data_IF_308580265162
#
_entry.id   IF_308580265162
#
_cell.length_a   1.000
_cell.length_b   1.000
_cell.length_c   1.000
_cell.angle_alpha   90.00
_cell.angle_beta   90.00
_cell.angle_gamma   90.00
#
_symmetry.space_group_name_H-M   'P 1'
#
loop_
_entity.id
_entity.type
_entity.pdbx_description
1 polymer ?
#
# COMPACT_ATOMS: atom_id res chain seq x y z
N UNK A 1 3.17 -19.75 1.46
CA UNK A 1 2.45 -18.79 1.95
C UNK A 1 3.44 -18.27 3.37
N UNK A 2 3.68 -17.08 3.69
CA UNK A 2 3.99 -16.29 4.86
C UNK A 2 3.51 -15.77 5.28
N UNK A 3 2.86 -14.90 6.43
CA UNK A 3 2.38 -14.16 7.17
C UNK A 3 3.68 -13.15 7.63
N UNK A 4 3.49 -12.02 7.19
CA UNK A 4 4.56 -10.75 8.10
C UNK A 4 4.23 -10.28 8.66
N UNK A 5 4.17 -10.06 10.53
CA UNK A 5 3.31 -9.45 11.12
C UNK A 5 4.44 -8.29 12.17
N UNK A 6 3.94 -7.32 12.59
CA UNK A 6 4.77 -6.88 13.40
C UNK A 6 5.86 -6.16 13.30
N UNK A 7 6.11 -5.64 12.10
CA UNK A 7 7.24 -5.16 11.76
C UNK A 7 7.40 -3.84 10.72
N UNK A 8 7.95 -2.70 10.98
CA UNK A 8 8.23 -1.75 9.56
C UNK A 8 7.85 -2.22 8.62
N UNK A 9 7.69 -1.46 8.21
CA UNK A 9 7.11 -1.66 6.32
C UNK A 9 8.73 -2.05 5.66
N UNK A 10 9.89 -1.51 6.05
CA UNK A 10 10.70 -1.35 5.13
C UNK A 10 11.52 -3.24 5.87
N UNK A 11 11.26 -3.33 6.91
CA UNK A 11 11.61 -4.47 7.81
C UNK A 11 10.68 -5.75 7.11
N UNK A 12 9.75 -5.69 7.13
CA UNK A 12 8.40 -6.20 6.60
C UNK A 12 9.55 -6.71 5.07
N UNK A 13 9.86 -5.82 4.25
CA UNK A 13 9.89 -5.78 2.90
C UNK A 13 11.39 -7.20 2.77
N UNK A 14 12.51 -6.68 3.49
CA UNK A 14 13.78 -7.06 3.88
C UNK A 14 13.14 -8.51 4.16
N UNK A 15 12.75 -8.80 5.26
CA UNK A 15 11.67 -10.42 5.66
C UNK A 15 11.44 -10.81 4.66
N UNK A 16 10.87 -10.39 3.36
CA UNK A 16 9.77 -11.10 2.62
C UNK A 16 10.86 -11.38 1.62
N UNK A 17 12.20 -10.91 1.27
CA UNK A 17 13.21 -10.86 0.24
C UNK A 17 14.38 -12.39 0.89
N UNK A 18 14.51 -12.06 2.86
CA UNK A 18 15.22 -13.48 3.10
C UNK A 18 14.50 -14.80 2.76
N UNK A 19 13.16 -15.04 3.62
CA UNK A 19 12.25 -16.08 3.50
C UNK A 19 12.64 -16.52 1.56
N UNK A 20 12.37 -15.27 0.73
CA UNK A 20 12.17 -15.85 -0.43
C UNK A 20 13.71 -16.67 -0.83
N UNK A 21 14.56 -15.97 -0.63
CA UNK A 21 16.12 -16.34 -0.74
C UNK A 21 16.36 -18.16 -0.08
N UNK A 22 16.01 -18.21 0.89
CA UNK A 22 15.87 -19.45 1.89
C UNK A 22 15.22 -20.53 0.84
N UNK A 23 14.25 -20.42 0.07
CA UNK A 23 13.29 -21.25 -0.27
C UNK A 23 13.66 -21.71 -2.03
N UNK A 24 14.93 -21.07 -2.21
CA UNK A 24 14.92 -21.87 -3.90
C UNK A 24 14.16 -21.38 -5.06
N UNK A 25 13.05 -20.35 -4.12
CA UNK A 25 12.45 -19.72 -5.56
C UNK A 25 12.71 -19.16 -6.99
N UNK A 26 12.23 -19.09 -8.01
CA UNK A 26 12.29 -18.37 -8.69
C UNK A 26 12.36 -16.59 -8.29
N UNK A 27 10.68 -16.86 -8.04
CA UNK A 27 9.82 -15.77 -8.31
C UNK A 27 9.61 -15.67 -6.76
N UNK A 28 9.25 -14.23 -6.01
CA UNK A 28 8.44 -14.02 -4.79
C UNK A 28 7.37 -13.00 -5.76
N UNK A 29 6.71 -13.22 -5.13
CA UNK A 29 5.00 -12.02 -5.13
C UNK A 29 4.98 -11.94 -3.27
N UNK A 30 4.87 -10.24 -3.41
CA UNK A 30 4.63 -9.45 -2.24
C UNK A 30 3.32 -9.07 -2.20
N UNK A 31 1.94 -9.23 -1.09
CA UNK A 31 0.65 -9.06 -0.73
C UNK A 31 0.20 -8.02 0.43
N UNK A 32 -0.05 -6.80 -0.08
CA UNK A 32 -0.10 -6.03 1.08
C UNK A 32 -1.41 -6.76 1.74
N UNK A 33 -1.24 -6.50 3.48
CA UNK A 33 -3.12 -7.17 4.08
C UNK A 33 -3.91 -6.77 3.48
N UNK A 34 -4.44 -5.58 3.32
CA UNK A 34 -5.12 -5.00 3.15
C UNK A 34 -6.40 -5.22 0.86
N UNK A 35 -5.36 -6.08 0.72
CA UNK A 35 -5.71 -6.36 -1.16
C UNK A 35 -6.80 -7.54 -0.66
N UNK A 36 -8.30 -7.26 -1.85
CA UNK A 36 -8.61 -8.41 -2.01
C UNK A 36 -8.49 -8.53 -3.49
N UNK A 37 -8.03 -9.94 -3.64
CA UNK A 37 -6.96 -10.29 -4.68
C UNK A 37 -8.52 -11.20 -5.94
N UNK A 38 -8.07 -10.68 -7.03
CA UNK A 38 -8.80 -11.31 -8.05
C UNK A 38 -9.16 -12.38 -8.14
N UNK A 39 -9.39 -13.62 -8.98
CA UNK A 39 -9.75 -15.21 -8.85
C UNK A 39 -8.38 -15.84 -10.04
N UNK A 40 -8.06 -14.84 -10.88
CA UNK A 40 -7.07 -15.14 -11.53
C UNK A 40 -5.91 -14.69 -11.36
N UNK A 41 -5.66 -13.89 -9.91
CA UNK A 41 -4.24 -13.34 -10.02
C UNK A 41 -3.35 -13.97 -9.99
N UNK A 42 -2.77 -15.03 -9.43
CA UNK A 42 -1.90 -15.90 -9.60
C UNK A 42 -1.20 -16.49 -10.97
N UNK A 43 -2.56 -16.52 -11.84
CA UNK A 43 -1.98 -16.90 -13.23
C UNK A 43 -1.38 -15.64 -14.11
N UNK A 44 -2.13 -14.15 -13.57
CA UNK A 44 -1.48 -13.04 -14.29
C UNK A 44 -0.15 -13.13 -13.86
N UNK A 45 0.22 -13.47 -12.75
CA UNK A 45 1.75 -13.06 -12.35
C UNK A 45 2.54 -14.05 -12.96
N UNK A 46 1.80 -15.06 -13.43
CA UNK A 46 2.78 -16.65 -14.20
C UNK A 46 3.31 -16.30 -15.33
N UNK A 47 2.13 -15.54 -16.31
CA UNK A 47 2.20 -15.17 -17.30
C UNK A 47 3.39 -14.43 -17.07
N UNK A 48 3.39 -13.04 -16.62
CA UNK A 48 4.27 -12.18 -16.67
C UNK A 48 5.63 -12.28 -16.02
N UNK A 49 5.57 -13.28 -14.98
CA UNK A 49 6.96 -13.85 -14.84
C UNK A 49 7.35 -14.53 -16.01
N UNK A 50 6.90 -15.56 -16.59
CA UNK A 50 6.97 -16.18 -17.92
C UNK A 50 7.65 -14.95 -18.96
N UNK A 51 7.21 -14.15 -19.32
CA UNK A 51 7.32 -13.30 -20.39
C UNK A 51 8.40 -12.04 -19.69
N UNK A 52 9.07 -11.86 -18.43
CA UNK A 52 9.99 -11.02 -17.98
C UNK A 52 11.26 -11.03 -18.52
N UNK A 53 12.26 -10.74 -19.34
CA UNK A 53 13.30 -10.19 -19.82
C UNK A 53 14.79 -10.32 -18.36
N UNK A 54 15.63 -10.44 -18.63
CA UNK A 54 16.96 -10.94 -17.92
C UNK A 54 16.84 -9.49 -16.87
N UNK A 55 16.96 -7.99 -17.43
CA UNK A 55 16.95 -7.34 -16.78
C UNK A 55 15.67 -6.51 -15.87
N UNK A 56 14.81 -7.34 -16.26
CA UNK A 56 13.36 -7.08 -15.65
C UNK A 56 13.54 -7.28 -14.02
N UNK A 57 13.43 -6.84 -13.21
CA UNK A 57 13.78 -7.42 -11.72
C UNK A 57 12.51 -7.41 -11.02
N UNK A 58 11.32 -6.46 -10.73
CA UNK A 58 10.04 -6.38 -10.52
C UNK A 58 9.08 -6.02 -11.67
N UNK A 59 7.81 -7.10 -11.13
CA UNK A 59 6.74 -6.43 -12.29
C UNK A 59 5.27 -6.21 -10.80
N UNK A 60 4.61 -5.26 -11.26
CA UNK A 60 3.47 -4.82 -10.34
C UNK A 60 2.07 -4.60 -11.32
N UNK A 61 1.34 -5.07 -11.16
CA UNK A 61 -0.31 -5.07 -11.33
C UNK A 61 -1.06 -4.22 -10.93
N UNK A 62 -1.88 -3.29 -11.63
CA UNK A 62 -3.19 -2.14 -11.29
C UNK A 62 -3.93 -3.21 -10.10
N UNK A 63 -4.49 -2.01 -9.43
CA UNK A 63 -5.29 -2.09 -8.52
C UNK A 63 -6.02 -1.30 -8.52
N UNK A 64 -7.59 -1.70 -8.16
CA UNK A 64 -8.57 -0.27 -7.89
C UNK A 64 -8.52 -0.22 -6.28
N UNK A 65 -8.03 1.25 -6.03
CA UNK A 65 -7.78 2.06 -5.00
C UNK A 65 -8.91 2.83 -4.35
N UNK A 66 -9.19 2.03 -3.66
CA UNK A 66 -10.75 2.62 -2.80
C UNK A 66 -10.37 4.55 -2.30
N UNK A 67 -9.20 4.53 -1.63
CA UNK A 67 -8.95 5.38 -1.10
C UNK A 67 -9.02 7.24 -2.47
N UNK A 68 -8.11 6.21 -3.45
CA UNK A 68 -7.66 7.18 -4.59
C UNK A 68 -9.00 7.53 -5.60
N UNK A 69 -9.45 6.65 -5.54
CA UNK A 69 -10.68 6.07 -6.30
C UNK A 69 -10.58 6.10 -7.78
N UNK A 70 -8.99 5.23 -7.84
CA UNK A 70 -8.23 5.14 -9.32
C UNK A 70 -7.70 3.90 -9.01
N UNK A 71 -7.05 3.45 -10.18
CA UNK A 71 -6.48 2.50 -11.03
C UNK A 71 -5.48 3.14 -10.50
N UNK A 72 -4.46 2.33 -9.76
CA UNK A 72 -3.05 2.36 -9.50
C UNK A 72 -2.20 1.38 -9.60
N UNK A 73 -0.80 0.99 -9.56
CA UNK A 73 0.10 0.22 -9.19
C UNK A 73 0.03 0.30 -7.79
N UNK A 74 -0.38 -0.67 -6.25
CA UNK A 74 -0.32 -0.81 -5.07
C UNK A 74 -0.48 -2.11 -4.67
N UNK A 75 0.26 -2.19 -3.32
CA UNK A 75 -0.08 -3.34 -2.70
C UNK A 75 0.22 -4.60 -2.72
N UNK A 76 0.71 -4.84 -4.33
CA UNK A 76 1.12 -6.08 -4.68
C UNK A 76 2.30 -5.77 -5.90
N UNK A 77 3.21 -6.82 -5.82
CA UNK A 77 4.82 -6.98 -6.47
C UNK A 77 4.89 -8.49 -6.46
N UNK A 78 5.95 -8.63 -7.93
CA UNK A 78 6.49 -10.01 -7.99
C UNK A 78 7.90 -9.71 -8.30
N UNK A 79 8.86 -10.26 -7.61
CA UNK A 79 10.13 -9.68 -7.69
C UNK A 79 11.13 -11.25 -8.08
N UNK A 80 12.10 -10.58 -9.12
CA UNK A 80 12.80 -12.05 -9.63
C UNK A 80 13.98 -12.29 -8.60
N UNK A 81 13.99 -13.73 -7.98
CA UNK A 81 14.67 -13.97 -6.57
C UNK A 81 15.87 -13.74 -7.00
N UNK A 82 16.71 -13.86 -7.94
CA UNK A 82 17.71 -13.85 -8.01
C UNK A 82 18.76 -12.35 -8.13
N UNK A 83 17.49 -11.52 -8.09
CA UNK A 83 17.74 -10.00 -7.81
C UNK A 83 17.92 -9.35 -6.31
N UNK A 84 17.19 -10.27 -5.65
CA UNK A 84 17.07 -9.59 -3.75
C UNK A 84 18.09 -9.55 -3.60
N UNK A 85 19.53 -10.13 -3.65
CA UNK A 85 20.70 -9.69 -2.82
C UNK A 85 20.99 -8.37 -3.23
N UNK A 86 21.12 -7.65 -4.50
CA UNK A 86 20.91 -6.45 -4.79
C UNK A 86 19.99 -5.67 -4.19
N UNK A 87 18.80 -6.19 -4.32
CA UNK A 87 17.59 -5.34 -3.80
C UNK A 87 17.82 -4.81 -2.09
N UNK A 88 17.94 -5.95 -1.70
CA UNK A 88 18.80 -5.76 -0.37
C UNK A 88 19.27 -4.76 0.26
N UNK A 89 20.61 -4.58 -0.49
CA UNK A 89 21.80 -4.00 -0.35
C UNK A 89 20.95 -2.19 -0.46
N UNK A 90 20.79 -2.40 -1.66
CA UNK A 90 19.80 -0.70 -1.91
C UNK A 90 19.08 -0.33 -0.64
N UNK A 91 18.05 -1.08 -0.59
CA UNK A 91 17.19 -0.81 0.76
C UNK A 91 17.83 -0.67 2.04
N UNK A 92 18.51 -1.51 2.60
CA UNK A 92 19.61 -1.06 3.36
C UNK A 92 20.06 0.67 3.46
N UNK A 93 20.26 1.07 2.40
CA UNK A 93 21.09 2.41 2.28
C UNK A 93 19.46 3.23 1.94
N UNK A 94 18.74 3.04 1.05
CA UNK A 94 17.51 3.88 1.28
C UNK A 94 16.47 3.65 2.23
N UNK A 95 16.55 2.78 3.52
CA UNK A 95 16.36 2.78 5.08
C UNK A 95 15.37 4.22 5.55
N UNK A 96 16.32 5.22 5.26
CA UNK A 96 15.97 6.44 5.83
C UNK A 96 14.84 7.55 5.10
N UNK A 97 14.35 6.69 4.16
CA UNK A 97 13.38 6.94 3.49
C UNK A 97 12.20 6.53 3.92
N UNK A 98 11.50 7.07 5.13
CA UNK A 98 10.56 6.71 5.88
C UNK A 98 9.34 6.11 5.79
N UNK A 99 9.23 7.14 4.24
CA UNK A 99 7.54 7.09 2.91
C UNK A 99 7.26 6.06 2.16
N UNK A 100 8.57 5.97 1.51
CA UNK A 100 8.27 4.86 0.21
C UNK A 100 10.04 4.05 0.43
N UNK A 101 10.61 3.01 1.43
CA UNK A 101 11.25 2.40 1.15
C UNK A 101 11.49 1.30 -0.30
N UNK A 102 10.52 1.43 -0.15
CA UNK A 102 10.59 0.22 -1.19
C UNK A 102 10.27 0.82 -2.82
N UNK A 103 9.55 1.77 -2.78
CA UNK A 103 9.89 2.91 -3.96
C UNK A 103 11.26 3.85 -4.31
N UNK A 104 11.65 3.60 -3.15
CA UNK A 104 13.33 4.11 -3.13
C UNK A 104 14.56 3.47 -3.80
N UNK A 105 14.09 2.22 -3.11
CA UNK A 105 14.75 0.92 -3.65
C UNK A 105 14.53 0.79 -4.84
N UNK A 106 13.43 0.69 -5.58
CA UNK A 106 13.57 0.31 -6.99
C UNK A 106 13.62 1.74 -7.76
N UNK A 107 13.53 2.94 -7.47
CA UNK A 107 14.08 4.08 -8.58
C UNK A 107 16.04 3.74 -8.41
N UNK A 108 16.51 3.63 -7.20
CA UNK A 108 17.93 3.42 -7.21
C UNK A 108 18.28 1.96 -8.06
N UNK A 109 17.67 0.92 -7.86
CA UNK A 109 17.41 -0.11 -9.06
C UNK A 109 17.75 0.28 -10.66
N UNK A 110 16.59 0.89 -11.10
CA UNK A 110 16.44 1.42 -11.79
C UNK A 110 17.52 2.37 -12.39
N UNK A 111 18.18 3.00 -12.09
CA UNK A 111 19.51 3.99 -12.09
C UNK A 111 20.32 3.15 -12.12
N UNK A 112 20.59 1.86 -12.00
CA UNK A 112 21.65 1.23 -11.91
C UNK A 112 21.55 -0.22 -13.42
N UNK A 113 20.48 0.24 -14.00
CA UNK A 113 20.23 -0.27 -15.52
C UNK A 113 19.23 -1.28 -15.18
N UNK A 114 18.60 -1.57 -14.20
CA UNK A 114 17.69 -2.34 -13.91
C UNK A 114 16.21 -1.96 -14.43
N UNK A 115 15.07 -2.72 -14.90
CA UNK A 115 13.61 -2.36 -15.64
C UNK A 115 12.85 -2.56 -14.14
N UNK A 116 11.92 -2.24 -14.23
CA UNK A 116 10.83 -2.35 -13.49
C UNK A 116 9.71 -2.91 -14.85
N UNK A 117 8.88 -3.44 -14.68
CA UNK A 117 7.69 -4.34 -15.63
C UNK A 117 6.28 -3.85 -14.93
N UNK A 118 5.43 -2.62 -15.74
CA UNK A 118 4.03 -2.51 -14.98
C UNK A 118 3.18 -3.33 -16.04
N UNK A 119 2.16 -3.82 -15.08
CA UNK A 119 0.95 -4.95 -15.86
C UNK A 119 -0.56 -3.88 -16.05
N UNK A 120 -0.96 -3.65 -17.05
CA UNK A 120 -1.90 -3.38 -17.10
C UNK A 120 -3.25 -3.71 -16.63
N UNK A 121 -2.78 -5.26 -16.31
CA UNK A 121 -3.98 -5.92 -15.58
C UNK A 121 -4.78 -5.73 -14.23
N UNK A 122 -5.87 -5.29 -14.43
CA UNK A 122 -6.36 -5.34 -12.98
C UNK A 122 -6.40 -6.21 -11.42
N UNK A 123 -6.03 -6.13 -10.84
CA UNK A 123 -5.54 -7.87 -10.09
C UNK A 123 -6.25 -7.69 -9.13
N UNK A 124 -6.63 -6.69 -8.36
CA UNK A 124 -7.35 -6.33 -7.01
C UNK A 124 -7.67 -5.27 -6.55
N UNK A 125 -8.44 -5.42 -5.64
CA UNK A 125 -8.89 -4.03 -5.13
C UNK A 125 -8.13 -4.03 -3.51
N UNK A 126 -7.81 -2.72 -3.44
CA UNK A 126 -7.03 -2.16 -2.32
C UNK A 126 -8.13 -1.13 -1.28
N UNK A 127 -7.33 -1.05 -0.03
CA UNK A 127 -8.24 -0.20 0.90
C UNK A 127 -9.29 -0.87 1.14
N UNK A 128 -10.45 -0.98 0.50
CA UNK A 128 -12.14 -1.57 0.82
C UNK A 128 -12.01 -2.21 2.46
N UNK A 129 -11.84 -2.45 2.91
CA UNK A 129 -11.77 -3.53 4.77
C UNK A 129 -10.80 -2.49 5.13
N UNK A 130 -10.72 -1.14 6.14
CA UNK A 130 -10.23 -0.36 6.89
C UNK A 130 -10.89 -0.27 8.69
N UNK A 131 -9.95 -0.38 9.04
CA UNK A 131 -10.74 0.07 10.75
C UNK A 131 -11.00 2.01 10.52
N UNK A 132 -11.55 2.41 11.30
CA UNK A 132 -11.67 3.80 11.80
C UNK A 132 -10.32 4.54 11.81
N UNK A 133 -9.49 4.04 12.82
CA UNK A 133 -8.30 3.93 13.30
C UNK A 133 -7.03 4.12 12.02
N UNK A 134 -7.36 3.26 11.25
CA UNK A 134 -6.45 3.61 10.22
C UNK A 134 -6.60 4.10 9.11
N UNK A 135 -8.16 4.39 8.65
CA UNK A 135 -8.51 5.00 7.93
C UNK A 135 -8.22 7.11 8.74
N UNK A 136 -8.12 6.86 9.43
CA UNK A 136 -8.02 8.39 10.01
C UNK A 136 -6.09 8.52 10.11
N UNK A 137 -5.38 7.32 9.94
CA UNK A 137 -3.88 7.61 9.97
C UNK A 137 -3.59 7.36 8.47
N UNK A 138 -4.35 6.86 7.25
CA UNK A 138 -4.32 7.11 6.46
C UNK A 138 -4.71 8.23 5.90
N UNK A 139 -5.27 9.00 6.35
CA UNK A 139 -5.64 10.18 6.10
C UNK A 139 -4.61 11.62 6.61
N UNK A 140 -4.13 11.21 7.19
CA UNK A 140 -2.87 11.99 8.52
C UNK A 140 -1.65 11.90 7.68
N UNK A 141 -1.34 10.62 7.18
CA UNK A 141 -0.12 10.32 6.61
C UNK A 141 -0.47 10.95 4.83
N UNK A 142 -1.39 10.74 4.45
CA UNK A 142 -2.02 11.75 2.70
C UNK A 142 -1.74 12.95 3.03
N UNK A 143 -1.40 13.94 4.06
CA UNK A 143 -1.73 14.85 4.53
C UNK A 143 -0.19 15.49 4.19
N UNK A 144 0.95 14.83 3.84
CA UNK A 144 2.43 14.88 4.14
C UNK A 144 3.08 14.15 2.61
N UNK A 145 2.66 12.89 2.84
CA UNK A 145 2.94 12.29 1.88
C UNK A 145 2.60 12.15 0.36
N UNK A 146 1.33 13.04 0.26
CA UNK A 146 0.50 13.46 -1.24
C UNK A 146 0.52 14.30 -1.27
N UNK A 147 1.12 15.18 -0.83
CA UNK A 147 0.81 17.06 -0.55
C UNK A 147 0.77 17.12 -2.16
N UNK A 148 1.19 17.18 -3.24
CA UNK A 148 0.98 17.40 -4.48
C UNK A 148 -0.22 16.73 -5.16
N UNK A 149 -0.72 16.09 -4.31
CA UNK A 149 -2.06 15.12 -4.82
C UNK A 149 -3.29 15.68 -4.14
N UNK A 150 -2.78 16.54 -3.47
CA UNK A 150 -4.35 16.93 -2.13
C UNK A 150 -5.44 17.25 -2.63
N UNK A 151 -5.20 18.01 -3.79
CA UNK A 151 -6.37 18.52 -4.23
C UNK A 151 -7.41 17.91 -4.84
N UNK A 152 -6.36 16.81 -5.59
CA UNK A 152 -7.97 15.40 -6.04
C UNK A 152 -8.26 14.72 -5.06
N UNK A 153 -7.18 14.09 -3.79
CA UNK A 153 -8.04 13.55 -2.97
C UNK A 153 -8.89 14.50 -2.30
N UNK A 154 -8.97 15.48 -1.89
CA UNK A 154 -9.82 16.12 -0.98
C UNK A 154 -10.98 15.98 -1.68
N UNK A 155 -10.61 16.89 -3.34
CA UNK A 155 -12.39 16.95 -3.87
C UNK A 155 -13.11 15.58 -3.93
N UNK A 156 -11.95 14.22 -3.93
CA UNK A 156 -12.58 12.93 -4.16
C UNK A 156 -13.23 12.37 -2.70
N UNK A 157 -12.50 12.89 -1.70
CA UNK A 157 -13.39 11.96 -0.38
C UNK A 157 -14.17 13.67 0.11
N UNK A 158 -14.10 14.61 -0.31
CA UNK A 158 -15.38 15.31 -0.06
C UNK A 158 -16.44 14.73 -0.60
N UNK A 159 -16.68 14.81 -2.22
CA UNK A 159 -17.54 14.37 -2.70
C UNK A 159 -18.22 12.90 -1.87
N UNK A 160 -17.30 11.97 -1.63
CA UNK A 160 -17.71 10.85 -1.36
C UNK A 160 -17.92 10.48 -0.04
N UNK A 161 -17.51 11.58 1.25
CA UNK A 161 -18.30 11.71 2.76
C UNK A 161 -19.52 12.15 2.73
N UNK A 162 -20.55 12.60 1.50
CA UNK A 162 -22.12 12.24 1.50
C UNK A 162 -22.17 10.72 2.11
N UNK A 163 -21.90 10.11 0.92
CA UNK A 163 -22.55 8.71 1.17
C UNK A 163 -21.90 7.75 2.18
N UNK A 164 -20.65 7.80 2.59
CA UNK A 164 -19.44 7.19 2.94
C UNK A 164 -18.90 7.90 4.07
N UNK A 165 -19.29 7.65 5.53
CA UNK A 165 -18.42 7.94 6.40
C UNK A 165 -17.00 7.99 6.57
N UNK A 166 -16.25 6.75 5.95
CA UNK A 166 -14.93 6.18 5.47
C UNK A 166 -14.49 7.78 5.56
N UNK A 167 -14.91 8.39 4.39
CA UNK A 167 -14.40 9.57 3.52
C UNK A 167 -14.56 10.99 4.86
N UNK A 168 -15.19 11.02 5.10
CA UNK A 168 -15.54 11.65 6.51
C UNK A 168 -14.28 11.49 7.76
N UNK A 169 -13.70 10.50 8.01
CA UNK A 169 -12.70 10.16 9.06
C UNK A 169 -11.72 10.13 8.11
N UNK A 170 -11.15 10.35 6.46
CA UNK A 170 -10.13 10.30 5.83
C UNK A 170 -9.83 11.90 6.05
N UNK A 171 -10.86 12.78 5.89
CA UNK A 171 -10.70 14.15 6.14
C UNK A 171 -10.65 14.55 7.39
N UNK A 172 -10.86 14.56 8.16
CA UNK A 172 -10.32 14.43 9.89
C UNK A 172 -9.35 14.44 9.76
N UNK A 173 -8.62 12.92 9.73
CA UNK A 173 -7.21 12.82 9.46
C UNK A 173 -6.44 13.65 8.65
N UNK A 174 -6.99 13.69 7.37
CA UNK A 174 -6.01 15.17 6.58
C UNK A 174 -5.50 16.52 7.51
N UNK A 175 -7.22 17.31 7.85
CA UNK A 175 -6.92 18.07 8.68
C UNK A 175 -6.29 18.55 10.02
N UNK A 176 -5.79 16.90 10.46
CA UNK A 176 -4.99 17.06 11.94
C UNK A 176 -3.45 16.65 11.62
N UNK A 177 -3.35 15.88 10.30
CA UNK A 177 -2.26 16.13 9.76
C UNK A 177 -1.52 16.97 9.22
N UNK A 178 -2.32 18.23 8.82
CA UNK A 178 -1.79 19.42 8.28
C UNK A 178 -1.64 20.08 9.62
N UNK A 179 -2.48 20.18 11.02
CA UNK A 179 -2.09 21.13 11.78
C UNK A 179 -1.34 20.24 12.66
N UNK A 180 -0.83 19.19 12.92
CA UNK A 180 0.30 18.71 13.12
C UNK A 180 1.87 19.24 12.58
N UNK A 181 2.41 20.05 13.81
CA UNK A 181 3.55 20.79 13.67
C UNK A 181 4.91 19.28 13.16
N UNK A 182 4.57 18.30 14.17
CA UNK A 182 5.60 17.30 14.62
C UNK A 182 6.01 16.17 13.16
N UNK A 183 5.01 16.36 11.87
CA UNK A 183 4.82 14.94 10.86
C UNK A 183 5.44 14.04 11.11
N UNK A 184 5.15 13.32 12.26
CA UNK A 184 5.87 12.36 12.91
C UNK A 184 4.66 11.25 12.31
N UNK A 185 5.94 9.77 11.72
CA UNK A 185 5.48 8.62 11.24
C UNK A 185 4.66 7.89 12.72
N UNK A 186 3.38 8.00 12.48
CA UNK A 186 2.76 7.51 13.91
C UNK A 186 2.78 6.19 13.42
N UNK A 187 3.68 4.87 14.35
CA UNK A 187 3.39 3.80 14.19
C UNK A 187 1.48 3.28 14.27
N UNK A 188 1.08 2.85 13.44
CA UNK A 188 -0.36 3.03 13.78
C UNK A 188 -0.30 2.35 14.89
N UNK A 189 0.21 1.31 15.94
CA UNK A 189 0.09 0.46 16.61
C UNK A 189 0.70 1.49 17.75
N UNK A 190 1.34 2.61 18.14
CA UNK A 190 1.66 3.32 19.26
C UNK A 190 0.64 3.85 19.92
N UNK A 191 0.79 3.55 21.59
CA UNK A 191 -0.30 4.03 22.26
C UNK A 191 -0.41 5.75 22.09
N UNK A 192 0.65 6.00 21.89
CA UNK A 192 0.10 7.79 21.06
C UNK A 192 -0.81 7.52 20.06
N UNK A 193 -0.51 7.54 19.36
CA UNK A 193 -1.28 7.50 17.95
C UNK A 193 -2.71 6.82 18.25
N UNK A 194 -3.25 5.90 19.07
CA UNK A 194 -4.34 4.95 19.23
C UNK A 194 -5.13 6.28 20.16
N UNK A 195 -4.46 7.05 21.12
CA UNK A 195 -4.76 7.88 21.77
C UNK A 195 -5.79 9.36 21.11
N UNK A 196 -4.46 9.31 20.29
CA UNK A 196 -5.16 10.69 18.92
C UNK A 196 -5.99 10.37 18.54
N UNK A 197 -6.25 8.95 18.24
CA UNK A 197 -6.92 8.40 17.21
C UNK A 197 -8.61 8.26 18.00
N UNK A 198 -8.45 7.59 19.17
CA UNK A 198 -9.60 7.85 20.11
C UNK A 198 -10.35 9.29 20.79
N UNK A 199 -9.52 10.30 20.62
CA UNK A 199 -9.72 11.39 21.08
C UNK A 199 -10.16 12.44 19.65
N UNK A 200 -9.92 11.74 18.30
CA UNK A 200 -10.48 12.29 17.09
C UNK A 200 -11.69 12.07 16.49
N UNK A 201 -11.98 10.34 17.05
CA UNK A 201 -13.43 9.88 16.65
C UNK A 201 -14.11 9.35 17.22
N UNK A 202 -14.54 10.19 18.43
CA UNK A 202 -15.28 10.21 19.11
C UNK A 202 -16.51 10.19 18.61
N UNK A 203 -17.04 11.02 17.92
CA UNK A 203 -18.03 11.47 17.17
C UNK A 203 -18.89 10.18 16.18
N UNK A 204 -17.22 9.54 15.66
CA UNK A 204 -17.50 8.39 14.96
C UNK A 204 -17.96 6.55 15.49
N UNK A 205 -17.84 6.85 17.30
CA UNK A 205 -18.60 5.84 18.01
C UNK A 205 -19.36 4.75 17.53
N UNK A 206 -19.95 4.87 16.79
CA UNK A 206 -21.25 4.16 16.24
C UNK A 206 -20.66 3.47 14.72
N UNK A 207 -19.78 4.28 14.17
CA UNK A 207 -19.30 3.73 13.13
C UNK A 207 -18.97 2.03 13.35
N UNK A 208 -20.19 1.22 12.38
CA UNK A 208 -19.75 0.22 12.14
C UNK A 208 -18.91 -0.54 11.63
N UNK A 209 -17.85 -0.67 12.06
CA UNK A 209 -16.77 -1.87 10.98
C UNK A 209 -17.11 -2.64 10.44
N UNK A 210 -18.86 -3.16 10.40
CA UNK A 210 -18.84 -3.95 9.53
C UNK A 210 -18.57 -3.36 7.91
N UNK A 211 -17.50 -4.09 7.34
CA UNK A 211 -17.32 -3.65 6.14
C UNK A 211 -18.65 -4.01 5.43
N UNK A 212 -19.03 -2.64 4.52
CA UNK A 212 -19.76 -3.00 3.81
C UNK A 212 -18.75 -3.32 2.43
N UNK A 213 -18.56 -4.78 1.82
CA UNK A 213 -18.52 -5.08 1.14
C UNK A 213 -19.65 -4.76 -0.47
N UNK A 214 -18.91 -3.57 -1.23
CA UNK A 214 -20.04 -3.45 -2.25
C UNK A 214 -20.39 -4.61 -3.08
N UNK A 215 -21.70 -4.96 -3.18
CA UNK A 215 -22.18 -6.22 -3.17
C UNK A 215 -22.09 -6.03 -5.03
N UNK A 216 -21.26 -5.41 -5.71
CA UNK A 216 -20.46 -5.77 -7.26
C UNK A 216 -18.92 -5.52 -6.98
N UNK A 217 -18.58 -5.91 -6.39
CA UNK A 217 -17.16 -5.94 -6.39
C UNK A 217 -16.79 -6.25 -8.04
N UNK A 218 -17.16 -7.17 -8.53
CA UNK A 218 -16.85 -7.51 -9.91
C UNK A 218 -16.66 -6.12 -10.77
N UNK A 219 -17.58 -5.26 -10.78
CA UNK A 219 -18.28 -3.94 -11.55
C UNK A 219 -16.57 -3.49 -11.05
N UNK A 220 -15.74 -3.13 -10.34
CA UNK A 220 -14.52 -2.55 -10.01
C UNK A 220 -13.20 -3.39 -10.62
N UNK A 221 -13.39 -4.98 -11.15
CA UNK A 221 -12.77 -5.69 -11.45
C UNK A 221 -12.54 -6.35 -13.12
N UNK A 222 -14.22 -5.73 -13.44
CA UNK A 222 -13.88 -5.78 -15.26
C UNK A 222 -13.47 -5.09 -15.48
#
# INVERSE_FOLDING_TARGET
VYLIKNLMFHQAVDKSFELALKNESLWLITLDADLIIKPNFLSTFIKVANSMKSKEIEAHAMTFDRLFMEYRSAGNRLYRVSSLPFLREILKKTKNNKFRPEGSMLKEAEKSGYKLKPVQDVVALHDFFQFSHDLFRKGYTCSFKHIDYSNHLLSNWKKMSVDFVDFSILLRGFAFGLADSHQFQHDAQSDFFLKICNEQLKDFSNYDNSLQIPENLESYIS
#
